data_IF_771098000542
#
_entry.id   IF_771098000542
#
_cell.length_a   1.000
_cell.length_b   1.000
_cell.length_c   1.000
_cell.angle_alpha   90.00
_cell.angle_beta   90.00
_cell.angle_gamma   90.00
#
_symmetry.space_group_name_H-M   'P 1'
#
loop_
_entity.id
_entity.type
_entity.pdbx_description
1 polymer ?
#
# COMPACT_ATOMS: atom_id res chain seq x y z
N UNK A 1 -26.61 13.78 -4.72
CA UNK A 1 -26.01 12.48 -5.39
C UNK A 1 -24.51 12.34 -5.05
N UNK A 2 -23.80 11.23 -4.57
CA UNK A 2 -22.63 10.73 -4.69
C UNK A 2 -22.03 10.44 -6.36
N UNK A 3 -21.10 10.99 -6.78
CA UNK A 3 -20.57 10.73 -8.07
C UNK A 3 -19.55 10.30 -8.39
N UNK A 4 -18.93 8.54 -8.44
CA UNK A 4 -17.99 8.16 -9.09
C UNK A 4 -18.16 7.72 -10.11
N UNK A 5 -16.70 7.97 -10.77
CA UNK A 5 -16.60 8.06 -12.19
C UNK A 5 -15.30 7.04 -12.44
N UNK A 6 -15.31 5.44 -13.10
CA UNK A 6 -13.88 4.96 -13.25
C UNK A 6 -13.70 4.62 -14.80
N UNK A 7 -12.59 5.45 -15.32
CA UNK A 7 -11.73 5.03 -16.79
C UNK A 7 -11.01 4.26 -16.53
N UNK A 8 -10.74 4.19 -17.85
CA UNK A 8 -9.86 3.29 -18.15
C UNK A 8 -8.85 3.74 -19.00
N UNK A 9 -7.76 4.38 -18.60
CA UNK A 9 -6.69 4.80 -20.14
C UNK A 9 -6.39 4.36 -21.52
N UNK A 10 -6.26 3.11 -21.30
CA UNK A 10 -6.25 1.85 -22.36
C UNK A 10 -7.19 2.01 -23.24
N UNK A 11 -8.73 1.90 -22.75
CA UNK A 11 -10.18 2.09 -23.40
C UNK A 11 -9.99 3.68 -23.87
N UNK A 12 -9.99 4.86 -23.45
CA UNK A 12 -10.41 5.75 -23.60
C UNK A 12 -9.14 6.55 -23.19
N UNK A 13 -8.46 6.90 -24.11
CA UNK A 13 -6.87 7.22 -24.43
C UNK A 13 -7.22 9.09 -23.97
N UNK A 14 -7.93 9.60 -24.35
CA UNK A 14 -8.52 11.00 -24.02
C UNK A 14 -9.23 11.34 -22.51
N UNK A 15 -9.54 10.60 -21.52
CA UNK A 15 -10.61 10.03 -20.38
C UNK A 15 -9.90 11.80 -19.55
N UNK A 16 -8.54 11.94 -19.56
CA UNK A 16 -8.04 13.37 -18.73
C UNK A 16 -8.10 14.53 -19.49
N UNK A 17 -8.59 14.54 -20.33
CA UNK A 17 -8.98 15.64 -21.72
C UNK A 17 -9.24 17.20 -20.95
N UNK A 18 -10.38 16.61 -20.45
CA UNK A 18 -11.45 17.42 -19.74
C UNK A 18 -11.29 17.78 -17.93
N UNK A 19 -9.80 17.42 -17.33
CA UNK A 19 -9.35 17.39 -16.34
C UNK A 19 -7.74 18.33 -16.20
N UNK A 20 -7.70 19.11 -15.46
CA UNK A 20 -6.36 19.97 -15.10
C UNK A 20 -5.34 19.20 -14.51
N UNK A 21 -5.90 18.48 -13.69
CA UNK A 21 -4.95 17.71 -12.40
C UNK A 21 -5.24 16.12 -12.47
N UNK A 22 -4.25 15.52 -12.27
CA UNK A 22 -3.96 13.97 -11.28
C UNK A 22 -3.51 14.42 -10.40
N UNK A 23 -4.23 13.23 -9.24
CA UNK A 23 -4.19 13.21 -8.01
C UNK A 23 -3.14 11.73 -7.55
N UNK A 24 -1.93 11.38 -7.32
CA UNK A 24 -1.75 10.30 -6.89
C UNK A 24 -1.80 10.39 -5.47
N UNK A 25 -2.47 9.27 -5.05
CA UNK A 25 -2.41 8.74 -3.18
C UNK A 25 -2.18 7.48 -2.81
N UNK A 26 -1.72 7.23 -1.65
CA UNK A 26 -1.09 6.17 -1.47
C UNK A 26 -0.34 5.51 -2.17
N UNK A 27 1.04 5.94 -1.66
CA UNK A 27 2.60 5.73 -2.10
C UNK A 27 3.57 5.48 -0.78
N UNK A 28 4.80 4.36 -0.94
CA UNK A 28 5.46 4.12 0.51
C UNK A 28 6.46 4.55 -0.19
N UNK A 29 7.64 5.23 0.94
CA UNK A 29 8.92 5.44 0.67
C UNK A 29 9.64 5.07 1.51
N UNK A 30 11.17 4.88 1.32
CA UNK A 30 12.22 4.14 2.62
C UNK A 30 11.71 4.75 3.99
N UNK A 31 10.56 5.33 4.24
CA UNK A 31 10.43 6.07 5.60
C UNK A 31 9.34 4.93 6.28
N UNK A 32 8.69 4.29 5.16
CA UNK A 32 7.53 3.10 5.87
C UNK A 32 8.23 1.75 6.21
N UNK A 33 7.06 1.28 7.04
CA UNK A 33 7.69 -0.20 7.81
C UNK A 33 6.51 -0.98 7.21
N UNK A 34 7.39 -1.80 6.21
CA UNK A 34 6.70 -2.81 5.50
C UNK A 34 6.97 -4.36 6.37
N UNK A 35 5.57 -4.94 6.70
CA UNK A 35 5.61 -6.33 7.19
C UNK A 35 6.41 -7.21 6.35
N UNK A 36 6.86 -8.20 6.74
CA UNK A 36 7.20 -9.49 6.52
C UNK A 36 6.26 -10.62 6.29
N UNK A 37 4.70 -9.92 6.32
CA UNK A 37 3.73 -10.96 5.71
C UNK A 37 3.75 -11.72 4.57
N UNK A 38 4.34 -11.00 3.46
CA UNK A 38 4.88 -11.77 2.42
C UNK A 38 5.38 -12.65 2.05
N UNK A 39 6.18 -13.15 2.97
CA UNK A 39 7.29 -14.30 3.06
C UNK A 39 6.03 -15.54 3.75
N UNK A 40 4.81 -14.57 4.31
CA UNK A 40 4.38 -16.55 4.65
C UNK A 40 3.45 -16.89 3.51
N UNK A 41 3.31 -15.49 2.94
CA UNK A 41 2.62 -16.15 1.53
C UNK A 41 3.19 -16.78 0.12
N UNK A 42 4.24 -15.93 0.47
CA UNK A 42 5.11 -16.84 -0.88
C UNK A 42 5.48 -18.44 -0.01
N UNK A 43 5.72 -18.75 1.01
CA UNK A 43 5.60 -20.13 1.70
C UNK A 43 4.94 -20.82 1.70
N UNK A 44 3.72 -20.40 1.66
CA UNK A 44 1.76 -21.29 1.49
C UNK A 44 1.65 -21.80 0.45
N UNK A 45 1.69 -20.84 -0.89
CA UNK A 45 1.61 -20.78 -2.15
C UNK A 45 2.94 -21.67 -3.13
N UNK A 46 3.97 -21.60 -2.50
CA UNK A 46 5.21 -22.08 -3.12
C UNK A 46 6.09 -22.78 -2.38
N UNK A 47 5.98 -24.48 -2.76
CA UNK A 47 6.54 -25.20 -1.46
C UNK A 47 8.69 -24.94 -1.80
N UNK A 48 8.93 -24.95 -2.66
CA UNK A 48 10.45 -24.36 -3.58
C UNK A 48 10.69 -23.46 -2.04
N UNK A 49 9.81 -22.30 -2.40
CA UNK A 49 10.43 -20.92 -1.61
C UNK A 49 10.23 -21.40 -0.04
N UNK A 50 9.62 -22.03 0.44
CA UNK A 50 9.64 -22.64 1.50
C UNK A 50 10.63 -23.37 1.98
N UNK A 51 11.10 -24.23 1.74
CA UNK A 51 12.38 -24.85 1.46
C UNK A 51 13.42 -24.18 1.43
N UNK A 52 13.28 -22.98 0.52
CA UNK A 52 14.71 -22.22 0.44
C UNK A 52 14.71 -21.20 1.67
N UNK A 53 13.47 -20.51 2.01
CA UNK A 53 13.62 -20.31 3.49
C UNK A 53 13.96 -20.38 4.94
N UNK A 54 13.46 -21.36 4.83
CA UNK A 54 14.22 -22.72 6.11
C UNK A 54 15.43 -22.87 6.05
N UNK A 55 16.06 -23.27 4.65
CA UNK A 55 17.61 -23.35 4.48
C UNK A 55 18.27 -22.14 5.05
N UNK A 56 17.52 -20.79 4.32
CA UNK A 56 18.12 -19.84 4.70
C UNK A 56 18.20 -19.11 6.03
N UNK A 57 16.71 -19.38 6.86
CA UNK A 57 16.85 -19.43 8.18
C UNK A 57 17.98 -20.40 9.30
N UNK A 58 17.62 -21.71 8.74
CA UNK A 58 19.01 -22.29 9.12
C UNK A 58 20.62 -22.29 9.44
N UNK A 59 20.53 -21.64 8.02
CA UNK A 59 21.94 -20.38 8.10
C UNK A 59 22.23 -19.42 8.61
N UNK A 60 20.95 -18.35 8.94
CA UNK A 60 21.29 -17.71 9.90
C UNK A 60 21.36 -17.77 11.33
N UNK A 61 20.63 -19.16 11.79
CA UNK A 61 20.94 -19.64 13.08
C UNK A 61 22.09 -20.37 12.68
N UNK A 62 23.21 -20.82 12.55
CA UNK A 62 24.34 -21.26 12.20
C UNK A 62 25.53 -21.00 12.31
N UNK A 63 25.11 -19.49 11.97
CA UNK A 63 26.26 -18.45 11.91
C UNK A 63 25.98 -17.08 12.58
N UNK A 64 24.84 -16.67 13.12
CA UNK A 64 24.80 -15.99 13.90
C UNK A 64 24.44 -16.04 15.91
N UNK A 65 23.62 -17.28 15.39
CA UNK A 65 22.84 -18.28 16.51
C UNK A 65 21.59 -16.94 16.68
N UNK A 66 20.90 -16.63 15.76
CA UNK A 66 19.91 -15.52 16.25
C UNK A 66 18.89 -16.21 14.82
N UNK A 67 17.65 -16.82 15.17
CA UNK A 67 16.74 -16.77 14.18
C UNK A 67 15.90 -15.92 14.18
N UNK A 68 15.62 -15.64 13.01
CA UNK A 68 14.42 -14.19 12.14
C UNK A 68 13.54 -14.12 12.90
N UNK A 69 13.19 -12.95 13.62
CA UNK A 69 11.85 -12.80 14.37
C UNK A 69 11.07 -11.54 13.28
N UNK A 70 9.71 -12.84 12.26
CA UNK A 70 9.51 -12.28 11.17
C UNK A 70 8.40 -11.46 11.63
N UNK A 71 7.61 -11.46 13.46
CA UNK A 71 6.53 -10.21 13.75
C UNK A 71 7.34 -9.26 14.02
N UNK A 72 8.47 -9.40 14.10
CA UNK A 72 9.47 -7.94 14.63
C UNK A 72 10.17 -7.53 12.99
N UNK A 73 10.65 -8.38 12.25
CA UNK A 73 11.05 -7.78 11.33
C UNK A 73 10.40 -6.58 10.48
N UNK A 74 10.72 -5.78 9.67
CA UNK A 74 10.11 -4.74 8.70
C UNK A 74 11.11 -5.19 7.39
N UNK A 75 10.78 -4.42 6.19
CA UNK A 75 11.23 -3.74 5.49
C UNK A 75 11.14 -1.99 5.12
N UNK A 76 11.72 -1.60 4.51
CA UNK A 76 11.75 -0.93 3.64
C UNK A 76 11.29 -0.58 2.09
N UNK A 77 10.22 0.08 1.15
CA UNK A 77 10.78 0.41 -0.02
C UNK A 77 11.99 1.32 -0.57
N UNK A 78 12.35 0.81 -1.99
CA UNK A 78 13.30 1.29 -2.45
C UNK A 78 13.51 2.54 -2.94
N UNK A 79 12.77 3.52 -2.82
CA UNK A 79 12.68 4.77 -3.27
C UNK A 79 12.75 5.34 -1.68
N UNK A 80 13.55 6.68 -1.94
CA UNK A 80 13.20 7.71 -0.76
C UNK A 80 12.03 8.61 -0.98
N UNK A 81 11.58 9.46 -0.28
CA UNK A 81 10.73 10.57 -0.32
C UNK A 81 10.58 10.93 -2.09
N UNK A 82 11.53 12.06 -2.06
CA UNK A 82 12.44 12.35 -3.58
C UNK A 82 11.72 11.99 -4.63
N UNK A 83 12.38 10.61 -4.55
CA UNK A 83 12.42 9.67 -5.81
C UNK A 83 11.04 8.88 -6.16
N UNK A 84 9.90 8.62 -4.92
CA UNK A 84 8.72 8.16 -4.71
C UNK A 84 7.55 9.67 -5.42
N UNK A 85 8.18 10.43 -4.66
CA UNK A 85 7.64 12.10 -5.62
C UNK A 85 7.67 12.55 -6.49
N UNK A 86 8.77 12.75 -7.52
CA UNK A 86 9.18 12.48 -8.76
C UNK A 86 8.96 11.57 -9.64
N UNK A 87 8.74 10.24 -9.41
CA UNK A 87 8.27 9.34 -10.19
C UNK A 87 6.52 9.47 -10.33
N UNK A 88 5.77 9.26 -9.20
CA UNK A 88 4.39 9.97 -9.30
C UNK A 88 4.02 11.07 -9.89
N UNK A 89 4.36 11.83 -9.42
CA UNK A 89 4.41 13.22 -10.17
C UNK A 89 4.63 13.37 -11.71
N UNK A 90 6.24 13.05 -11.84
CA UNK A 90 6.08 12.24 -13.57
C UNK A 90 5.16 11.37 -14.27
N UNK A 91 5.00 11.02 -13.84
CA UNK A 91 3.90 9.46 -14.52
C UNK A 91 2.15 10.38 -14.96
N UNK A 92 2.20 11.59 -14.02
CA UNK A 92 0.45 12.49 -14.27
C UNK A 92 1.01 13.37 -15.61
N UNK A 93 1.96 14.04 -15.42
CA UNK A 93 3.02 15.04 -15.98
C UNK A 93 3.24 14.68 -17.80
N UNK A 94 3.89 13.56 -17.48
CA UNK A 94 4.57 13.08 -18.62
C UNK A 94 3.24 12.27 -19.56
N UNK A 95 2.37 11.32 -18.84
CA UNK A 95 1.66 10.62 -19.64
C UNK A 95 0.52 11.05 -19.79
N UNK A 96 -0.25 12.03 -18.78
CA UNK A 96 -1.41 12.55 -19.25
C UNK A 96 -1.58 14.47 -19.83
N UNK A 97 -0.03 14.88 -19.52
CA UNK A 97 -0.05 16.30 -19.92
C UNK A 97 -0.88 17.39 -18.84
N UNK A 98 -0.77 17.17 -17.74
CA UNK A 98 -1.84 17.65 -16.76
C UNK A 98 -0.90 17.59 -15.57
N UNK A 99 -1.56 18.97 -14.49
CA UNK A 99 -0.41 19.19 -13.19
C UNK A 99 -0.41 17.74 -12.57
N UNK A 100 0.36 17.50 -11.62
CA UNK A 100 0.78 15.95 -10.83
C UNK A 100 0.36 16.82 -9.17
N UNK A 101 -0.39 16.21 -8.40
CA UNK A 101 -0.81 16.35 -6.91
C UNK A 101 -0.25 15.17 -6.95
N UNK A 102 0.72 14.81 -5.33
CA UNK A 102 1.54 13.57 -4.86
C UNK A 102 0.96 13.37 -3.40
N UNK A 103 0.20 12.73 -2.91
CA UNK A 103 0.33 12.60 -1.17
C UNK A 103 0.67 10.92 -1.37
N UNK A 104 1.96 11.25 -0.29
CA UNK A 104 2.56 10.16 0.35
C UNK A 104 1.68 9.65 1.59
N UNK A 105 2.27 8.43 1.89
CA UNK A 105 1.94 7.93 3.19
C UNK A 105 2.10 6.70 3.31
N UNK A 106 3.58 7.09 4.04
CA UNK A 106 4.00 5.66 4.87
C UNK A 106 3.24 5.30 5.92
N UNK A 107 3.47 3.73 6.51
CA UNK A 107 2.95 3.35 7.67
C UNK A 107 3.17 4.01 8.94
N UNK A 108 1.83 4.30 9.62
CA UNK A 108 2.16 5.32 11.10
C UNK A 108 3.47 6.72 10.92
N UNK A 109 3.91 6.97 9.71
CA UNK A 109 4.64 7.78 9.63
C UNK A 109 4.61 9.05 8.37
N UNK A 110 5.26 10.20 8.77
CA UNK A 110 4.66 11.37 8.42
C UNK A 110 6.20 12.00 7.65
N UNK A 111 7.34 11.37 8.33
CA UNK A 111 8.45 11.86 7.87
C UNK A 111 9.19 12.31 6.84
N UNK A 112 8.34 10.89 5.59
CA UNK A 112 8.58 11.53 4.01
C UNK A 112 7.74 12.86 3.64
N UNK A 113 6.08 13.18 4.36
CA UNK A 113 6.31 14.15 3.84
C UNK A 113 6.46 15.37 4.45
N UNK A 114 7.20 15.46 5.70
CA UNK A 114 7.98 16.27 6.22
C UNK A 114 8.91 17.03 5.85
N UNK A 115 10.11 15.52 5.30
CA UNK A 115 11.02 15.61 4.64
C UNK A 115 11.03 16.82 3.04
N UNK A 116 9.98 16.43 2.37
CA UNK A 116 9.73 16.90 0.79
C UNK A 116 9.20 18.17 0.70
N UNK A 117 8.49 18.77 2.39
CA UNK A 117 8.21 20.01 2.27
C UNK A 117 9.15 20.93 2.67
N UNK A 118 10.59 20.26 2.66
CA UNK A 118 11.78 21.68 2.72
C UNK A 118 12.26 21.70 1.46
N UNK A 119 12.12 20.76 -0.14
CA UNK A 119 12.38 20.82 -1.32
C UNK A 119 11.17 22.19 -1.71
N UNK A 120 11.55 22.97 -2.76
CA UNK A 120 10.93 24.11 -3.44
C UNK A 120 9.65 23.50 -4.14
N UNK A 121 10.09 22.74 -4.68
CA UNK A 121 9.44 21.95 -5.86
C UNK A 121 7.65 21.15 -5.21
N UNK A 122 8.16 20.69 -4.15
CA UNK A 122 7.40 19.83 -3.17
C UNK A 122 6.59 20.33 -1.85
N UNK A 123 7.01 21.70 -1.60
CA UNK A 123 7.04 22.37 -0.31
C UNK A 123 5.07 22.32 -0.20
N UNK A 124 4.68 22.19 -1.04
CA UNK A 124 2.76 21.84 -0.77
C UNK A 124 2.42 20.79 -0.22
N UNK A 125 3.00 19.39 -0.78
CA UNK A 125 2.93 18.16 -0.62
C UNK A 125 2.14 17.89 0.69
N UNK A 126 0.95 17.50 0.51
CA UNK A 126 0.36 17.50 2.00
C UNK A 126 1.37 16.65 3.02
N UNK A 127 0.79 16.82 4.20
CA UNK A 127 1.02 15.91 5.56
C UNK A 127 0.11 15.00 5.36
N UNK A 128 0.80 13.14 5.34
CA UNK A 128 -0.10 12.39 5.20
C UNK A 128 0.61 11.02 5.45
N UNK A 129 -0.12 10.35 5.96
CA UNK A 129 -0.06 8.48 6.93
C UNK A 129 -1.05 7.36 6.29
N UNK A 130 -0.61 6.21 6.36
CA UNK A 130 -1.56 5.08 5.94
C UNK A 130 -1.26 5.10 7.86
N UNK A 131 -2.70 5.10 8.46
CA UNK A 131 -2.73 4.76 9.72
C UNK A 131 -3.34 3.05 9.98
N UNK A 132 -2.66 2.39 10.39
CA UNK A 132 -2.66 1.10 10.63
C UNK A 132 -3.59 1.04 11.77
N UNK A 133 -5.08 0.73 11.97
CA UNK A 133 -6.21 0.07 13.00
C UNK A 133 -6.29 -1.01 13.16
N UNK A 134 -5.68 -1.46 14.45
CA UNK A 134 -5.99 -2.80 14.98
C UNK A 134 -7.23 -3.03 15.30
N UNK A 135 -8.03 -3.61 14.60
CA UNK A 135 -9.81 -3.40 15.01
C UNK A 135 -10.21 -5.48 15.38
N UNK A 136 -11.16 -5.23 16.06
CA UNK A 136 -12.16 -6.92 16.66
C UNK A 136 -13.35 -6.24 17.29
N UNK A 137 -13.96 -6.99 16.83
CA UNK A 137 -15.43 -7.01 17.43
C UNK A 137 -15.88 -8.93 17.81
N UNK A 138 -15.39 -8.85 19.00
CA UNK A 138 -16.12 -10.44 19.63
C UNK A 138 -17.49 -10.72 19.21
N UNK A 139 -18.45 -9.71 19.68
CA UNK A 139 -19.83 -9.69 19.15
C UNK A 139 -20.01 -9.84 18.01
N UNK A 140 -19.29 -9.50 16.99
CA UNK A 140 -20.07 -9.88 15.79
C UNK A 140 -19.16 -11.45 15.19
N UNK A 141 -18.06 -11.08 15.68
CA UNK A 141 -17.30 -12.83 15.21
C UNK A 141 -17.11 -13.40 16.18
N UNK A 142 -17.46 -14.51 16.92
CA UNK A 142 -17.13 -15.28 18.02
C UNK A 142 -15.69 -15.92 17.86
N UNK A 143 -14.83 -15.37 18.77
CA UNK A 143 -13.30 -15.79 18.97
C UNK A 143 -12.25 -15.48 17.83
N UNK A 144 -12.81 -14.05 17.22
CA UNK A 144 -12.39 -13.85 15.90
C UNK A 144 -10.98 -13.12 16.91
N UNK A 145 -9.81 -13.76 15.47
CA UNK A 145 -8.49 -12.64 15.83
C UNK A 145 -8.70 -11.85 15.28
N UNK A 146 -7.61 -10.39 16.03
CA UNK A 146 -7.89 -9.44 15.39
C UNK A 146 -7.57 -8.99 14.33
N UNK A 147 -8.41 -8.13 13.21
CA UNK A 147 -7.55 -7.51 12.23
C UNK A 147 -7.15 -5.98 12.00
N UNK A 148 -6.23 -6.15 11.26
CA UNK A 148 -5.76 -4.67 11.27
C UNK A 148 -6.98 -4.12 9.81
N UNK A 149 -7.31 -2.40 9.72
CA UNK A 149 -7.59 -1.83 8.74
C UNK A 149 -6.98 -0.53 8.82
N UNK A 150 -6.51 -0.38 7.72
CA UNK A 150 -5.49 0.89 7.02
C UNK A 150 -6.36 2.04 6.63
N UNK A 151 -6.13 2.99 7.13
CA UNK A 151 -6.76 4.30 6.75
C UNK A 151 -6.25 5.29 6.12
N UNK A 152 -6.09 5.55 5.10
CA UNK A 152 -5.07 7.24 4.22
C UNK A 152 -5.81 8.46 5.02
N UNK A 153 -4.82 8.96 6.03
CA UNK A 153 -5.08 10.07 6.10
C UNK A 153 -4.36 10.84 6.00
N UNK A 154 -5.05 11.82 4.97
CA UNK A 154 -4.64 12.65 4.32
C UNK A 154 -4.48 14.48 4.57
N UNK A 155 -3.33 15.35 4.83
CA UNK A 155 -3.35 16.44 4.39
C UNK A 155 -4.16 16.90 5.80
N UNK A 156 -3.12 16.21 6.97
CA UNK A 156 -3.01 16.83 8.21
C UNK A 156 -2.08 17.69 8.53
N UNK A 157 -3.00 19.11 9.26
CA UNK A 157 -2.54 20.83 9.31
C UNK A 157 -0.77 19.95 9.70
N UNK A 158 -0.17 20.98 9.20
CA UNK A 158 1.38 20.92 9.47
C UNK A 158 1.81 21.13 11.05
N UNK A 159 1.18 22.26 11.16
CA UNK A 159 1.22 22.24 13.20
C UNK A 159 1.29 21.70 13.58
N UNK A 160 0.33 20.58 13.49
CA UNK A 160 -0.55 19.57 14.69
C UNK A 160 0.29 18.22 13.65
N UNK A 161 0.84 18.42 12.98
CA UNK A 161 0.96 16.77 12.30
C UNK A 161 1.89 15.83 13.79
N UNK A 162 2.86 16.41 14.03
CA UNK A 162 3.26 15.33 14.87
C UNK A 162 2.77 14.88 16.21
N UNK A 163 1.72 15.83 16.47
CA UNK A 163 0.74 15.75 17.80
C UNK A 163 -0.31 15.09 17.42
N UNK A 164 -0.75 15.07 15.97
CA UNK A 164 -1.75 13.94 15.59
C UNK A 164 -0.99 12.40 15.02
N UNK A 165 0.50 12.10 14.59
CA UNK A 165 0.98 10.79 14.40
C UNK A 165 1.50 10.01 15.91
N UNK A 166 1.64 11.08 16.86
CA UNK A 166 1.66 10.42 17.99
C UNK A 166 0.64 9.59 18.73
N UNK A 167 -0.70 10.45 18.45
CA UNK A 167 -1.89 10.08 18.79
C UNK A 167 -2.43 8.69 18.35
N UNK A 168 -2.25 9.11 16.96
CA UNK A 168 -2.45 7.47 16.27
C UNK A 168 -1.89 6.73 16.43
N UNK A 169 -0.26 6.60 16.34
CA UNK A 169 0.43 5.49 16.84
C UNK A 169 0.26 4.83 18.19
N UNK A 170 -0.01 5.96 19.37
CA UNK A 170 -0.58 5.43 21.11
C UNK A 170 -1.68 4.45 20.43
N UNK A 171 -2.63 5.23 19.92
CA UNK A 171 -3.67 3.48 19.64
C UNK A 171 -3.23 2.12 18.84
N UNK A 172 -2.31 2.79 17.61
CA UNK A 172 -2.01 1.36 16.91
C UNK A 172 -1.23 0.53 17.89
N UNK A 173 -0.62 1.00 18.90
CA UNK A 173 0.63 0.35 19.98
C UNK A 173 -0.18 -0.30 21.45
N UNK A 174 -1.54 0.27 21.23
CA UNK A 174 -2.78 -0.03 22.28
C UNK A 174 -3.19 -1.59 22.27
N UNK A 175 -2.96 -2.24 22.83
CA UNK A 175 -3.35 -3.81 23.15
C UNK A 175 -5.30 -3.88 22.74
N UNK A 176 -5.74 -4.30 21.71
CA UNK A 176 -7.06 -4.42 21.42
C UNK A 176 -8.19 -4.88 22.74
N UNK A 177 -7.60 -5.36 23.43
CA UNK A 177 -8.31 -6.23 24.54
C UNK A 177 -8.56 -5.24 25.89
N UNK A 178 -7.22 -3.97 25.96
CA UNK A 178 -7.67 -3.00 26.83
C UNK A 178 -7.88 -1.89 26.27
N UNK A 179 -8.39 -1.28 24.93
CA UNK A 179 -8.74 -0.49 24.17
C UNK A 179 -10.06 -0.19 24.47
N UNK A 180 -10.37 1.19 25.01
CA UNK A 180 -11.63 1.50 25.16
C UNK A 180 -12.59 1.50 23.74
N UNK A 181 -13.65 1.30 24.03
CA UNK A 181 -14.73 0.62 23.23
C UNK A 181 -14.68 2.15 22.22
N UNK A 182 -14.95 3.50 22.80
CA UNK A 182 -15.07 4.79 22.18
C UNK A 182 -13.96 5.40 21.77
N UNK A 183 -12.75 4.96 21.80
CA UNK A 183 -11.70 5.66 21.76
C UNK A 183 -11.46 6.02 20.09
N UNK A 184 -11.55 5.30 19.05
CA UNK A 184 -11.64 4.91 18.20
C UNK A 184 -12.66 5.74 17.28
N UNK A 185 -13.37 6.02 17.75
CA UNK A 185 -14.68 6.93 17.42
C UNK A 185 -14.07 8.21 17.47
N UNK A 186 -13.68 8.35 18.90
CA UNK A 186 -13.36 10.11 19.17
C UNK A 186 -11.71 10.64 17.81
N UNK A 187 -11.30 9.81 18.11
CA UNK A 187 -10.23 10.39 17.30
C UNK A 187 -10.70 10.39 15.36
N UNK A 188 -11.30 9.42 15.21
CA UNK A 188 -11.92 9.70 14.02
C UNK A 188 -13.05 10.93 13.45
N UNK A 189 -13.40 11.27 14.49
CA UNK A 189 -14.34 12.42 14.99
C UNK A 189 -13.57 13.77 15.22
N UNK A 190 -12.34 13.73 15.62
CA UNK A 190 -11.84 14.70 16.19
C UNK A 190 -11.21 15.06 14.21
N UNK A 191 -10.28 14.21 13.57
CA UNK A 191 -9.96 14.12 12.61
C UNK A 191 -11.20 14.96 11.44
N UNK A 192 -12.32 14.55 11.80
CA UNK A 192 -13.23 14.87 10.44
C UNK A 192 -13.57 16.39 10.96
N UNK A 193 -13.25 16.01 11.85
CA UNK A 193 -13.28 17.94 12.70
C UNK A 193 -12.79 18.64 12.20
N UNK A 194 -11.69 18.45 11.27
CA UNK A 194 -10.61 19.19 10.15
C UNK A 194 -11.25 19.42 8.84
N UNK A 195 -11.51 20.30 8.50
CA UNK A 195 -12.17 20.36 7.08
C UNK A 195 -11.38 20.15 5.86
N UNK A 196 -9.67 20.55 6.58
CA UNK A 196 -9.02 19.84 5.41
C UNK A 196 -8.27 18.27 5.03
N UNK A 197 -8.92 18.10 6.40
CA UNK A 197 -8.38 16.35 6.49
C UNK A 197 -9.34 15.20 5.63
N UNK A 198 -8.84 14.66 4.80
CA UNK A 198 -9.66 13.61 4.29
C UNK A 198 -9.18 12.29 4.78
N UNK A 199 -9.88 11.18 4.95
CA UNK A 199 -10.06 10.19 5.79
C UNK A 199 -10.50 8.94 4.65
N UNK A 200 -9.65 8.06 4.78
CA UNK A 200 -9.74 6.74 3.46
C UNK A 200 -9.75 5.59 4.29
N UNK A 201 -10.86 4.86 3.41
CA UNK A 201 -10.56 3.38 4.32
C UNK A 201 -9.88 2.41 2.63
N UNK A 202 -8.59 2.66 3.29
CA UNK A 202 -7.32 1.89 2.14
C UNK A 202 -8.02 0.26 2.24
N UNK A 203 -8.00 -0.05 0.66
CA UNK A 203 -8.18 -1.41 0.81
C UNK A 203 -8.90 -2.40 1.06
N UNK A 204 -10.16 -1.88 1.72
CA UNK A 204 -11.27 -2.36 2.87
C UNK A 204 -11.08 -3.55 2.81
N UNK A 205 -11.28 -4.31 1.50
CA UNK A 205 -11.23 -5.82 1.64
C UNK A 205 -10.27 -6.99 1.96
N UNK A 206 -8.75 -6.31 1.47
CA UNK A 206 -8.02 -7.15 1.88
C UNK A 206 -8.25 -7.50 3.25
N UNK A 207 -7.80 -8.91 3.41
CA UNK A 207 -7.43 -9.72 4.74
C UNK A 207 -5.93 -9.85 4.97
N UNK A 208 -5.79 -8.58 5.51
CA UNK A 208 -4.13 -8.57 6.21
C UNK A 208 -3.71 -9.87 6.85
N UNK A 209 -4.62 -10.12 7.95
CA UNK A 209 -4.58 -10.94 9.28
C UNK A 209 -4.71 -12.43 8.34
N UNK A 210 -5.41 -13.02 7.28
CA UNK A 210 -6.11 -13.99 7.01
C UNK A 210 -7.05 -14.34 8.10
N UNK A 211 -7.83 -14.06 8.67
CA UNK A 211 -8.96 -14.17 9.50
C UNK A 211 -9.83 -15.22 8.76
N UNK A 212 -10.04 -14.82 7.46
CA UNK A 212 -10.63 -15.70 6.88
C UNK A 212 -11.75 -14.58 5.91
N UNK A 213 -11.95 -14.64 4.60
CA UNK A 213 -12.97 -13.74 3.90
C UNK A 213 -14.29 -13.53 4.72
N UNK A 214 -14.95 -14.75 5.07
CA UNK A 214 -16.38 -14.16 5.50
C UNK A 214 -16.22 -13.18 7.30
N UNK A 215 -15.26 -13.53 7.41
CA UNK A 215 -14.54 -13.00 9.33
C UNK A 215 -14.31 -11.77 9.06
N UNK A 216 -13.56 -11.40 7.68
CA UNK A 216 -13.12 -10.11 7.55
C UNK A 216 -14.49 -9.33 6.51
N UNK A 217 -15.47 -9.51 5.98
CA UNK A 217 -16.13 -8.97 5.69
C UNK A 217 -17.14 -8.71 6.50
N UNK A 218 -17.58 -9.18 7.18
CA UNK A 218 -18.32 -9.09 8.95
C UNK A 218 -17.35 -7.93 9.60
N UNK A 219 -16.35 -7.85 9.73
CA UNK A 219 -15.53 -6.66 10.42
C UNK A 219 -16.25 -5.16 9.17
N UNK A 220 -14.93 -5.48 8.23
CA UNK A 220 -15.91 -4.24 7.53
C UNK A 220 -16.76 -3.92 7.53
N UNK A 221 -17.90 -4.62 7.44
CA UNK A 221 -19.15 -3.80 7.47
C UNK A 221 -19.40 -3.09 9.19
N UNK A 222 -19.35 -4.36 10.23
CA UNK A 222 -19.47 -3.47 11.68
C UNK A 222 -18.56 -2.11 11.60
N UNK A 223 -17.18 -2.40 10.89
CA UNK A 223 -16.65 -0.95 11.08
C UNK A 223 -17.24 0.52 10.24
N UNK A 224 -17.47 0.15 9.03
CA UNK A 224 -18.83 0.99 8.52
C UNK A 224 -19.94 1.44 9.18
N UNK A 225 -20.50 0.52 9.88
CA UNK A 225 -21.74 0.62 10.64
C UNK A 225 -21.49 1.90 11.65
N UNK A 226 -20.66 1.50 12.35
CA UNK A 226 -19.88 2.06 13.32
C UNK A 226 -19.58 3.85 13.20
N UNK A 227 -18.54 3.52 11.95
CA UNK A 227 -17.59 4.92 11.57
C UNK A 227 -17.53 5.30 10.26
N UNK A 228 -18.34 4.47 9.28
CA UNK A 228 -18.05 4.99 8.64
C UNK A 228 -18.78 6.33 7.98
N UNK A 229 -19.27 7.25 8.99
CA UNK A 229 -19.84 8.63 8.98
C UNK A 229 -18.22 9.25 8.97
N UNK A 230 -17.00 8.95 9.01
CA UNK A 230 -16.10 9.57 9.21
C UNK A 230 -14.69 9.22 8.02
N UNK A 231 -15.67 8.27 7.28
CA UNK A 231 -15.24 7.95 5.87
C UNK A 231 -15.33 8.73 4.73
N UNK A 232 -14.29 9.08 4.12
CA UNK A 232 -14.92 10.22 2.76
C UNK A 232 -15.21 9.57 1.33
N UNK A 233 -14.38 8.21 1.89
CA UNK A 233 -14.41 7.57 0.40
C UNK A 233 -13.77 6.09 0.86
N UNK A 234 -14.03 4.72 0.15
CA UNK A 234 -13.34 3.81 0.05
C UNK A 234 -13.00 3.65 -0.94
N UNK A 235 -11.48 3.06 -0.92
CA UNK A 235 -10.37 2.93 -1.79
C UNK A 235 -10.31 2.05 -2.90
N UNK A 236 -10.52 2.35 -4.50
CA UNK A 236 -9.75 1.26 -5.39
C UNK A 236 -8.67 0.92 -5.64
N UNK A 237 -7.78 -0.12 -5.12
CA UNK A 237 -6.41 0.45 -4.93
C UNK A 237 -5.60 -0.83 -6.48
N UNK A 238 -4.30 0.16 -6.82
CA UNK A 238 -3.76 0.03 -8.06
C UNK A 238 -2.84 -1.43 -7.63
N UNK A 239 -2.88 -2.02 -6.20
CA UNK A 239 -1.76 -2.99 -6.37
C UNK A 239 -2.99 -4.44 -6.15
N UNK A 240 -4.45 -4.11 -6.46
CA UNK A 240 -5.17 -5.44 -5.83
C UNK A 240 -5.84 -5.91 -7.37
N UNK A 241 -6.48 -7.13 -7.38
CA UNK A 241 -6.91 -7.31 -8.98
C UNK A 241 -8.13 -6.61 -9.02
N UNK A 242 -8.82 -6.79 -10.20
CA UNK A 242 -9.89 -6.04 -10.53
C UNK A 242 -11.31 -6.78 -9.48
N UNK A 243 -11.74 -7.90 -9.26
CA UNK A 243 -12.67 -8.45 -9.15
C UNK A 243 -12.82 -7.98 -7.44
N UNK A 244 -11.65 -7.56 -6.53
CA UNK A 244 -11.72 -7.28 -5.34
C UNK A 244 -11.92 -5.57 -5.61
N UNK A 245 -11.70 -4.67 -6.64
CA UNK A 245 -11.82 -3.36 -6.56
C UNK A 245 -13.16 -3.60 -6.89
N UNK A 246 -14.08 -4.27 -7.83
CA UNK A 246 -15.13 -4.07 -8.37
C UNK A 246 -16.15 -4.64 -6.84
N UNK A 247 -15.58 -5.81 -5.79
CA UNK A 247 -15.97 -5.28 -4.50
C UNK A 247 -16.18 -4.53 -3.75
N UNK A 248 -15.10 -3.74 -3.56
CA UNK A 248 -15.21 -2.60 -2.67
C UNK A 248 -15.75 -1.21 -3.91
N UNK A 249 -16.33 -1.11 -4.67
CA UNK A 249 -17.27 -0.81 -5.70
C UNK A 249 -18.70 -0.93 -4.88
N UNK A 250 -18.97 -2.00 -4.78
CA UNK A 250 -20.40 -2.87 -4.30
C UNK A 250 -20.35 -2.06 -3.24
N UNK A 251 -19.36 -2.34 -2.64
CA UNK A 251 -19.61 -1.90 -0.54
C UNK A 251 -19.97 -0.22 -0.65
N UNK A 252 -18.98 0.21 -1.47
CA UNK A 252 -19.06 1.97 -1.02
C UNK A 252 -20.89 2.44 -1.69
N UNK A 253 -21.22 1.74 -2.81
CA UNK A 253 -22.81 1.57 -2.96
C UNK A 253 -23.33 1.38 -1.70
N UNK A 254 -23.17 -0.30 -1.59
CA UNK A 254 -24.16 -0.30 -0.39
C UNK A 254 -24.30 0.58 0.83
N UNK A 255 -22.96 1.02 0.83
CA UNK A 255 -22.51 1.90 2.22
C UNK A 255 -23.35 3.37 2.01
N UNK A 256 -23.90 3.53 0.82
CA UNK A 256 -23.66 5.59 0.13
C UNK A 256 -22.60 6.10 0.00
N UNK A 257 -21.17 5.39 -0.32
CA UNK A 257 -19.96 5.85 0.12
C UNK A 257 -19.68 6.20 -1.63
N UNK A 258 -18.42 7.14 -1.73
CA UNK A 258 -17.52 7.27 -2.54
C UNK A 258 -16.37 6.56 -3.25
N UNK A 259 -16.21 5.82 -4.34
CA UNK A 259 -14.72 5.59 -4.21
C UNK A 259 -13.88 6.61 -5.15
N UNK A 260 -12.66 6.12 -4.69
CA UNK A 260 -11.40 7.03 -5.10
C UNK A 260 -10.30 5.49 -5.02
N UNK A 261 -9.13 6.88 -5.78
CA UNK A 261 -7.99 5.75 -5.99
C UNK A 261 -7.09 5.70 -4.98
N UNK A 262 -6.39 4.54 -4.69
CA UNK A 262 -5.20 4.47 -3.84
C UNK A 262 -4.00 3.74 -4.69
N UNK A 263 -2.85 3.78 -5.18
CA UNK A 263 -1.80 3.04 -5.72
C UNK A 263 -1.25 2.35 -4.70
N UNK A 264 -1.37 2.06 -3.55
CA UNK A 264 -0.46 1.30 -2.60
C UNK A 264 1.10 0.58 -3.24
N UNK A 265 1.92 2.10 -3.81
CA UNK A 265 3.22 1.46 -4.12
C UNK A 265 4.21 1.26 -3.44
N UNK A 266 4.69 0.17 -3.34
CA UNK A 266 6.04 0.00 -2.89
C UNK A 266 7.37 -0.61 -3.47
N UNK A 267 7.21 -0.71 -4.49
CA UNK A 267 8.18 -0.66 -5.18
C UNK A 267 8.46 0.57 -6.23
N UNK A 268 9.47 0.77 -7.37
CA UNK A 268 9.62 1.39 -8.42
C UNK A 268 8.77 1.53 -9.93
N UNK A 269 7.80 1.08 -9.89
CA UNK A 269 7.21 1.42 -11.01
C UNK A 269 5.39 2.13 -10.28
N UNK A 270 5.32 3.50 -10.65
CA UNK A 270 3.94 4.25 -10.43
C UNK A 270 2.92 3.91 -10.02
N UNK A 271 2.33 4.52 -9.21
CA UNK A 271 0.46 4.22 -9.53
C UNK A 271 -0.20 3.35 -10.17
N UNK A 272 -0.31 2.58 -10.37
CA UNK A 272 -1.51 1.91 -11.48
C UNK A 272 -3.10 2.59 -11.50
N UNK A 273 -3.32 3.53 -10.86
CA UNK A 273 -4.23 4.47 -10.73
C UNK A 273 -4.23 5.56 -10.00
N UNK A 274 -5.01 7.05 -10.70
CA UNK A 274 -4.98 8.21 -10.12
C UNK A 274 -6.27 8.84 -10.20
N UNK A 275 -6.31 9.92 -9.48
CA UNK A 275 -8.06 10.54 -9.12
C UNK A 275 -7.69 12.11 -10.14
N UNK A 276 -8.93 12.44 -11.04
CA UNK A 276 -8.60 13.09 -11.97
C UNK A 276 -9.40 14.50 -11.55
N UNK A 277 -9.35 15.53 -11.26
CA UNK A 277 -10.17 17.08 -11.01
C UNK A 277 -9.24 17.91 -11.57
N UNK A 278 -10.40 19.20 -11.50
CA UNK A 278 -10.08 20.04 -11.93
C UNK A 278 -9.35 21.62 -11.26
N UNK A 279 -9.32 20.72 -10.06
CA UNK A 279 -8.50 21.84 -8.61
C UNK A 279 -7.12 21.88 -8.92
N UNK A 280 -6.81 23.25 -8.53
CA UNK A 280 -5.83 23.32 -8.37
C UNK A 280 -4.45 23.29 -7.03
N UNK A 281 -5.69 22.46 -6.30
CA UNK A 281 -4.87 22.56 -5.06
C UNK A 281 -5.14 21.04 -4.28
N UNK A 282 -4.32 20.36 -3.45
CA UNK A 282 -4.93 19.37 -2.57
C UNK A 282 -6.05 19.56 -1.61
N UNK A 283 -5.64 20.73 -1.49
CA UNK A 283 -6.89 20.93 -0.41
C UNK A 283 -8.58 21.38 -1.15
N UNK A 284 -8.05 21.94 -2.64
CA UNK A 284 -9.70 22.03 -2.98
C UNK A 284 -10.01 20.45 -3.19
N UNK A 285 -9.01 19.86 -3.81
CA UNK A 285 -9.53 18.00 -4.29
C UNK A 285 -10.42 17.24 -2.67
N UNK A 286 -9.86 17.80 -2.04
CA UNK A 286 -9.91 17.70 -0.45
C UNK A 286 -11.47 18.25 -0.59
N UNK A 287 -12.03 19.09 -0.85
CA UNK A 287 -13.34 19.86 -0.53
C UNK A 287 -14.21 19.22 -1.87
N UNK A 288 -13.55 18.87 -2.72
CA UNK A 288 -14.40 18.31 -3.87
C UNK A 288 -15.37 17.22 -3.39
N UNK A 289 -14.09 15.75 -2.83
CA UNK A 289 -14.29 14.43 -2.29
C UNK A 289 -15.35 14.39 -1.24
N UNK A 290 -14.91 15.65 -0.23
CA UNK A 290 -15.69 15.42 1.08
C UNK A 290 -16.72 16.03 0.83
N UNK A 291 -17.18 17.31 0.29
CA UNK A 291 -18.29 17.75 0.12
C UNK A 291 -18.91 17.99 -1.16
N UNK A 292 -18.38 18.11 -1.90
CA UNK A 292 -19.08 17.80 -3.61
C UNK A 292 -19.47 15.95 -3.50
N UNK A 293 -18.63 15.41 -2.81
CA UNK A 293 -18.82 13.62 -3.13
C UNK A 293 -18.88 13.43 -4.58
N UNK A 294 -17.84 14.08 -5.05
CA UNK A 294 -17.00 13.60 -6.83
C UNK A 294 -15.85 12.99 -6.43
N UNK A 295 -15.79 12.24 -7.07
CA UNK A 295 -14.18 11.25 -7.56
C UNK A 295 -13.94 10.88 -9.12
N UNK A 296 -13.41 10.88 -9.39
CA UNK A 296 -13.07 10.52 -11.21
C UNK A 296 -11.78 9.95 -11.25
N UNK A 297 -12.22 8.12 -10.78
CA UNK A 297 -10.70 7.43 -10.96
C UNK A 297 -10.32 6.89 -12.42
N UNK A 298 -8.64 6.91 -12.49
CA UNK A 298 -8.23 6.88 -13.92
C UNK A 298 -7.63 5.48 -13.60
N UNK A 299 -7.57 4.19 -14.19
CA UNK A 299 -6.34 3.21 -14.53
C UNK A 299 -5.85 4.01 -15.16
N UNK A 300 -3.96 3.45 -14.86
CA UNK A 300 -3.46 3.29 -16.06
C UNK A 300 -2.80 1.97 -16.35
N UNK A 301 -2.42 2.39 -18.15
CA UNK A 301 -1.96 0.99 -18.26
C UNK A 301 -1.53 0.03 -17.87
N UNK A 302 -0.25 0.10 -17.02
CA UNK A 302 0.10 -0.87 -16.19
C UNK A 302 -1.31 -1.71 -15.27
N UNK A 303 -2.32 -1.24 -15.01
CA UNK A 303 -3.30 -2.20 -14.26
C UNK A 303 -3.49 -3.01 -15.25
N UNK A 304 -3.25 -3.10 -16.59
CA UNK A 304 -3.52 -4.47 -17.21
C UNK A 304 -2.85 -5.60 -17.69
N UNK A 305 -1.80 -5.38 -16.43
CA UNK A 305 -0.61 -6.47 -16.49
C UNK A 305 -2.02 -7.43 -15.55
N UNK A 306 -1.16 -8.91 -15.11
CA UNK A 306 -2.12 -9.88 -14.44
C UNK A 306 -1.64 -9.33 -12.91
N UNK A 307 -2.53 -9.32 -11.67
CA UNK A 307 -2.36 -9.05 -10.45
C UNK A 307 -0.88 -9.45 -10.12
N UNK A 308 -1.34 -11.19 -10.26
CA UNK A 308 0.17 -12.00 -9.78
C UNK A 308 1.32 -11.18 -10.13
N UNK A 309 1.31 -10.77 -11.38
CA UNK A 309 2.71 -10.24 -12.22
C UNK A 309 3.16 -9.34 -11.24
N UNK A 310 1.99 -7.93 -11.31
CA UNK A 310 1.99 -6.64 -10.29
C UNK A 310 2.62 -6.95 -8.95
N UNK A 311 1.78 -8.07 -7.91
CA UNK A 311 2.20 -8.46 -6.82
C UNK A 311 3.71 -8.69 -7.08
N UNK A 312 4.23 -9.62 -8.02
CA UNK A 312 5.53 -10.38 -7.92
C UNK A 312 6.77 -9.45 -8.42
N UNK A 313 6.44 -8.40 -8.95
CA UNK A 313 7.41 -7.09 -9.70
C UNK A 313 7.47 -6.43 -8.38
N UNK A 314 6.65 -6.00 -7.57
CA UNK A 314 6.71 -4.95 -6.42
C UNK A 314 7.68 -5.79 -5.06
N UNK A 315 6.83 -7.49 -5.30
CA UNK A 315 8.22 -8.20 -4.61
C UNK A 315 9.49 -8.31 -4.70
N UNK A 316 9.99 -7.68 -5.75
CA UNK A 316 11.09 -8.66 -6.32
C UNK A 316 11.74 -6.90 -6.25
N UNK A 317 11.17 -5.80 -5.94
CA UNK A 317 11.18 -4.84 -6.51
C UNK A 317 12.01 -4.35 -4.29
N UNK A 318 11.22 -5.21 -3.59
CA UNK A 318 12.18 -5.04 -2.45
C UNK A 318 13.53 -5.75 -1.86
N UNK A 319 13.30 -7.02 -2.70
CA UNK A 319 14.95 -7.64 -2.34
C UNK A 319 15.58 -7.18 -3.76
N UNK A 320 15.62 -6.40 -4.42
CA UNK A 320 16.58 -6.08 -5.78
C UNK A 320 17.52 -5.41 -5.47
N UNK A 321 18.92 -5.16 -6.09
CA UNK A 321 19.90 -4.21 -5.45
C UNK A 321 19.56 -3.47 -6.34
N UNK A 322 19.99 -1.73 -5.94
CA UNK A 322 19.62 -0.56 -6.76
C UNK A 322 21.14 0.15 -6.91
N UNK A 323 21.87 -0.30 -7.62
CA UNK A 323 23.34 0.72 -7.47
C UNK A 323 23.77 2.06 -7.42
N UNK A 324 22.42 2.43 -8.36
CA UNK A 324 22.26 4.07 -8.37
C UNK A 324 22.03 4.84 -7.26
N UNK A 325 21.28 3.98 -6.08
CA UNK A 325 20.36 4.52 -5.42
C UNK A 325 21.22 5.27 -4.13
N UNK A 326 20.60 6.27 -3.04
CA UNK A 326 21.35 6.48 -2.02
C UNK A 326 21.92 5.72 -1.09
N UNK A 327 22.84 5.47 -0.36
CA UNK A 327 23.35 4.73 0.33
C UNK A 327 21.95 4.43 1.48
N UNK A 328 21.96 3.17 1.99
CA UNK A 328 21.14 2.23 2.90
C UNK A 328 19.86 2.14 1.92
N UNK A 329 19.75 2.29 0.77
CA UNK A 329 18.59 2.35 -0.40
C UNK A 329 18.76 1.23 -1.66
N UNK A 330 20.68 0.79 -1.68
CA UNK A 330 21.35 0.22 -2.62
C UNK A 330 20.99 -0.84 -2.74
N UNK A 331 21.25 -1.80 -1.45
CA UNK A 331 21.15 -3.18 -1.17
C UNK A 331 20.39 -3.75 -0.47
N UNK A 332 19.22 -4.42 -1.31
CA UNK A 332 17.90 -5.24 -0.07
C UNK A 332 18.31 -5.61 0.87
N UNK A 333 19.48 -5.68 1.43
CA UNK A 333 19.75 -6.06 3.19
C UNK A 333 19.98 -4.93 3.74
N UNK A 334 19.83 -3.61 3.23
CA UNK A 334 20.17 -2.34 4.05
C UNK A 334 18.51 -2.18 4.25
N UNK A 335 17.52 -2.69 3.43
CA UNK A 335 16.40 -2.47 3.85
C UNK A 335 15.58 -3.46 4.45
N UNK A 336 16.20 -4.17 4.71
CA UNK A 336 15.18 -5.24 5.93
C UNK A 336 15.82 -5.24 7.51
N UNK A 337 15.25 -5.20 8.13
CA UNK A 337 15.68 -4.95 9.24
C UNK A 337 15.17 -6.27 10.32
N UNK A 338 15.84 -6.73 11.46
CA UNK A 338 15.40 -7.68 12.01
C UNK A 338 16.17 -6.99 13.77
N UNK A 339 15.46 -7.71 14.83
CA UNK A 339 15.86 -7.69 16.11
C UNK A 339 17.44 -7.97 16.37
N UNK A 340 18.72 -7.70 16.76
CA UNK A 340 19.66 -8.12 17.60
C UNK A 340 19.43 -8.97 18.56
N UNK A 341 21.09 -9.36 18.79
CA UNK A 341 20.17 -10.18 20.20
C UNK A 341 19.77 -9.52 21.67
N UNK A 342 20.05 -8.28 21.57
CA UNK A 342 19.54 -7.39 22.66
C UNK A 342 18.35 -6.76 22.01
N UNK A 343 17.56 -7.26 21.30
CA UNK A 343 16.26 -6.68 21.19
C UNK A 343 16.42 -5.39 19.80
N UNK A 344 17.44 -4.91 19.50
CA UNK A 344 17.68 -3.69 18.34
C UNK A 344 17.48 -4.13 17.24
N UNK A 345 16.72 -3.27 16.02
CA UNK A 345 15.92 -3.14 15.08
C UNK A 345 17.59 -2.73 14.26
N UNK A 346 18.11 -4.03 13.46
CA UNK A 346 19.52 -3.24 12.97
C UNK A 346 19.24 -4.27 11.33
N UNK A 347 19.53 -3.10 10.82
CA UNK A 347 20.01 -3.51 9.16
C UNK A 347 20.22 -5.23 8.71
N UNK A 348 19.98 -6.08 7.66
CA UNK A 348 20.47 -7.20 7.90
C UNK A 348 21.89 -7.35 7.53
N UNK A 349 22.43 -6.19 6.66
CA UNK A 349 23.45 -5.94 6.08
C UNK A 349 24.53 -6.05 7.28
N UNK A 350 24.19 -5.35 8.79
CA UNK A 350 25.29 -5.28 9.42
C UNK A 350 24.69 -6.56 10.70
N UNK A 351 23.80 -6.91 10.78
CA UNK A 351 23.54 -8.25 11.45
C UNK A 351 24.33 -9.61 11.08
N UNK A 352 24.46 -9.59 9.11
CA UNK A 352 25.36 -10.65 8.60
C UNK A 352 27.13 -10.11 8.49
N UNK A 353 27.41 -8.61 8.81
CA UNK A 353 28.97 -8.65 8.57
C UNK A 353 29.31 -8.76 9.99
N UNK A 354 28.93 -8.98 11.11
CA UNK A 354 29.45 -9.48 12.20
C UNK A 354 29.61 -11.59 12.08
N UNK A 355 29.06 -11.31 10.71
CA UNK A 355 29.24 -13.31 10.48
C UNK A 355 29.59 -13.47 8.73
N UNK A 356 31.01 -12.80 8.33
CA UNK A 356 31.29 -13.05 6.92
C UNK A 356 30.51 -14.32 5.60
N UNK A 357 29.64 -15.03 6.16
CA UNK A 357 28.91 -15.84 5.12
C UNK A 357 27.88 -15.30 4.90
N UNK A 358 26.95 -14.97 5.62
CA UNK A 358 26.01 -14.44 5.43
C UNK A 358 25.28 -13.55 4.18
N UNK A 359 26.01 -12.72 3.44
CA UNK A 359 25.89 -12.14 1.98
C UNK A 359 25.71 -12.78 1.20
N UNK A 360 26.18 -14.47 0.62
CA UNK A 360 26.07 -15.10 0.11
C UNK A 360 24.30 -15.60 -0.38
N UNK A 361 23.43 -15.60 0.34
CA UNK A 361 21.94 -16.77 0.50
C UNK A 361 20.81 -15.36 -0.09
N UNK A 362 21.20 -14.53 -0.12
CA UNK A 362 20.54 -13.10 -0.76
C UNK A 362 20.69 -13.27 -2.29
N UNK A 363 21.42 -13.30 -2.69
CA UNK A 363 22.41 -13.40 -4.22
C UNK A 363 21.54 -14.28 -4.47
N UNK A 364 21.02 -15.79 -4.37
CA UNK A 364 21.02 -16.95 -4.61
C UNK A 364 19.49 -16.96 -5.07
N UNK A 365 18.45 -16.36 -3.96
CA UNK A 365 17.29 -15.92 -3.82
C UNK A 365 16.83 -14.62 -4.80
N UNK A 366 17.60 -13.23 -4.65
CA UNK A 366 16.74 -12.39 -5.50
C UNK A 366 17.36 -12.92 -7.12
N UNK A 367 18.68 -13.72 -7.28
CA UNK A 367 19.34 -14.39 -9.29
C UNK A 367 18.33 -15.76 -9.18
N UNK A 368 17.36 -15.89 -8.07
CA UNK A 368 16.43 -17.38 -8.33
C UNK A 368 15.09 -16.81 -8.82
N UNK A 369 14.90 -15.10 -7.98
CA UNK A 369 13.64 -14.43 -8.31
C UNK A 369 14.02 -14.22 -9.75
N UNK A 370 15.04 -13.17 -9.38
CA UNK A 370 15.43 -12.62 -10.86
C UNK A 370 15.34 -13.44 -12.24
N UNK A 371 15.33 -14.86 -12.28
CA UNK A 371 15.44 -15.41 -13.44
C UNK A 371 14.20 -16.07 -13.69
N UNK A 372 13.01 -15.48 -12.57
CA UNK A 372 11.64 -15.94 -12.49
C UNK A 372 10.98 -15.08 -13.83
N UNK A 373 11.62 -13.38 -13.41
CA UNK A 373 11.40 -12.22 -14.18
C UNK A 373 11.77 -12.77 -15.89
N UNK A 374 13.03 -13.08 -15.55
CA UNK A 374 14.07 -13.08 -16.82
C UNK A 374 12.89 -14.11 -17.51
N UNK A 375 12.55 -14.86 -16.94
CA UNK A 375 11.52 -16.30 -17.52
C UNK A 375 10.14 -15.26 -17.79
N UNK A 376 10.11 -14.44 -17.24
CA UNK A 376 8.72 -13.52 -17.18
C UNK A 376 8.76 -12.97 -19.06
N UNK A 377 9.99 -12.63 -18.92
CA UNK A 377 10.08 -10.98 -20.43
C UNK A 377 10.09 -12.42 -21.63
N UNK A 378 10.22 -14.02 -21.49
CA UNK A 378 10.84 -14.56 -22.96
C UNK A 378 9.76 -15.26 -23.36
N UNK A 379 9.60 -16.47 -24.33
CA UNK A 379 8.40 -17.00 -24.77
C UNK A 379 8.02 -17.77 -23.76
N UNK A 380 9.08 -18.27 -22.94
CA UNK A 380 8.57 -19.12 -21.28
C UNK A 380 7.41 -18.37 -20.71
N UNK A 381 7.30 -16.91 -20.77
CA UNK A 381 6.15 -16.19 -20.13
C UNK A 381 4.87 -16.08 -20.98
N UNK A 382 4.55 -17.01 -22.00
CA UNK A 382 3.56 -17.48 -22.95
C UNK A 382 3.19 -19.11 -22.54
N UNK A 383 3.91 -19.62 -21.88
CA UNK A 383 3.96 -21.20 -21.29
C UNK A 383 3.15 -20.53 -19.89
N UNK A 384 3.61 -19.92 -19.15
CA UNK A 384 3.34 -19.50 -17.65
C UNK A 384 2.08 -18.84 -17.89
N UNK A 385 2.38 -18.31 -18.95
CA UNK A 385 0.72 -16.98 -19.12
C UNK A 385 -0.56 -18.48 -19.55
N UNK A 386 -0.51 -19.24 -19.71
CA UNK A 386 -1.22 -20.58 -20.33
C UNK A 386 -1.32 -21.52 -19.07
N UNK A 387 -0.38 -21.67 -18.42
CA UNK A 387 -0.70 -22.37 -17.23
C UNK A 387 -1.04 -21.33 -15.99
N UNK A 388 -0.83 -20.40 -16.07
CA UNK A 388 -1.39 -19.15 -14.78
C UNK A 388 -2.53 -18.62 -15.80
N UNK A 389 -3.63 -19.17 -15.85
CA UNK A 389 -5.19 -18.65 -16.75
C UNK A 389 -5.97 -17.53 -16.10
N UNK A 390 -5.86 -16.56 -15.72
CA UNK A 390 -6.29 -15.76 -14.79
C UNK A 390 -7.10 -15.19 -16.25
N UNK A 391 -7.19 -15.43 -17.72
CA UNK A 391 -7.96 -14.90 -18.67
C UNK A 391 -9.86 -15.10 -18.08
N UNK A 392 -9.72 -15.90 -17.26
CA UNK A 392 -11.34 -16.34 -16.96
C UNK A 392 -11.94 -15.54 -16.52
N UNK A 393 -11.36 -14.68 -15.16
CA UNK A 393 -11.58 -13.19 -14.35
C UNK A 393 -12.16 -12.39 -15.74
N UNK A 394 -10.64 -11.85 -16.03
CA UNK A 394 -10.79 -10.74 -16.80
C UNK A 394 -11.29 -10.86 -18.37
N UNK A 395 -12.36 -12.10 -18.28
CA UNK A 395 -13.32 -12.10 -19.95
C UNK A 395 -14.44 -12.13 -19.17
N UNK A 396 -14.62 -12.67 -17.85
CA UNK A 396 -16.08 -12.33 -17.15
C UNK A 396 -16.39 -10.86 -16.62
N UNK A 397 -15.19 -10.69 -16.03
CA UNK A 397 -15.18 -9.11 -15.65
C UNK A 397 -15.79 -8.13 -16.86
N UNK A 398 -15.04 -8.08 -18.13
CA UNK A 398 -15.35 -7.67 -19.50
C UNK A 398 -16.73 -7.97 -20.04
N UNK A 399 -16.92 -8.88 -19.93
CA UNK A 399 -18.83 -9.55 -20.30
C UNK A 399 -20.00 -9.09 -19.61
N UNK A 400 -19.75 -8.96 -18.28
CA UNK A 400 -20.61 -8.22 -17.23
C UNK A 400 -20.90 -6.51 -17.82
N UNK A 401 -19.72 -5.60 -18.34
CA UNK A 401 -19.91 -4.49 -18.48
C UNK A 401 -20.24 -4.26 -19.42
N UNK A 402 -20.80 -5.20 -20.49
CA UNK A 402 -21.88 -4.70 -21.69
C UNK A 402 -22.85 -5.52 -21.93
N UNK A 403 -23.81 -5.55 -20.55
CA UNK A 403 -25.12 -5.54 -20.61
C UNK A 403 -25.36 -4.23 -19.36
#
# INVERSE_FOLDING_TARGET
MSKSTVSYLWREPQAARDFTTGVSLHSHTSQSRETLNFIADLTTEMPMVKKLIEWAEDRCMSYSGIKPDYEKAFWTPPLNPRQAFELERDQIENSLQITGLVSISDHDDISAPLLLRTIPSARHIPVSTEWSVPYANHSAVKNAKPTAFHLGIHNIPSAKAAEWIIRLNAFTDMPVETRPTHLLHEILGDLDAIPGVLILFNHPLWDLYRIGADAHEVLVNDFLAKHGQFIHALELNGLRDWAENQNVHNLARQWNQIVISGGDRHGIEPNANINLTNTTSFSEFVNEVRKERVSNVLFMPQYKQPWKHRILQSTLDAIRNYPNFPESSQRWDQRVFAPNRDGELRPLSELWAAGQAGGRVPVYLAALLGSVRILGRAPVSRGLKIAWNDRSQMRAALSQQKA
#
